data_IF_137474435918
#
_entry.id   IF_137474435918
#
_cell.length_a   1.000
_cell.length_b   1.000
_cell.length_c   1.000
_cell.angle_alpha   90.00
_cell.angle_beta   90.00
_cell.angle_gamma   90.00
#
_symmetry.space_group_name_H-M   'P 1'
#
loop_
_entity.id
_entity.type
_entity.pdbx_description
1 polymer ?
#
# COMPACT_ATOMS: atom_id res chain seq x y z
N UNK A 1 9.32 -28.63 7.81
CA UNK A 1 9.85 -27.27 6.87
C UNK A 1 10.07 -27.53 5.32
N UNK A 2 8.83 -27.26 5.03
CA UNK A 2 9.26 -27.06 3.45
C UNK A 2 9.88 -26.10 2.54
N UNK A 3 10.79 -26.65 2.42
CA UNK A 3 11.71 -26.15 1.33
C UNK A 3 10.96 -24.70 0.05
N UNK A 4 11.35 -23.66 0.53
CA UNK A 4 10.66 -22.36 0.22
C UNK A 4 11.01 -21.98 -1.79
N UNK A 5 10.20 -21.86 -2.42
CA UNK A 5 10.49 -22.12 -3.91
C UNK A 5 11.17 -21.08 -4.11
N UNK A 6 11.67 -20.74 -4.80
CA UNK A 6 12.09 -19.47 -5.77
C UNK A 6 10.89 -18.60 -6.65
N UNK A 7 10.69 -17.69 -6.53
CA UNK A 7 9.54 -16.90 -7.03
C UNK A 7 10.00 -16.58 -8.74
N UNK A 8 9.26 -16.83 -9.54
CA UNK A 8 9.82 -15.97 -11.30
C UNK A 8 10.05 -14.90 -11.02
N UNK A 9 10.62 -14.29 -11.78
CA UNK A 9 11.01 -13.39 -12.57
C UNK A 9 10.18 -12.10 -12.65
N UNK A 10 9.04 -12.56 -13.60
CA UNK A 10 7.71 -12.25 -13.78
C UNK A 10 7.07 -11.88 -12.82
N UNK A 11 6.77 -12.91 -11.17
CA UNK A 11 6.46 -12.12 -9.97
C UNK A 11 7.12 -11.03 -9.30
N UNK A 12 8.32 -11.24 -9.69
CA UNK A 12 9.07 -10.13 -9.28
C UNK A 12 8.94 -8.59 -9.31
N UNK A 13 8.73 -8.58 -10.88
CA UNK A 13 8.74 -7.78 -11.95
C UNK A 13 7.06 -7.29 -11.19
N UNK A 14 6.28 -7.61 -11.22
CA UNK A 14 4.76 -7.58 -10.50
C UNK A 14 4.59 -7.05 -9.38
N UNK A 15 5.57 -7.30 -8.36
CA UNK A 15 5.70 -7.30 -6.90
C UNK A 15 6.35 -5.44 -7.12
N UNK A 16 7.32 -4.86 -8.01
CA UNK A 16 7.88 -3.79 -7.94
C UNK A 16 6.67 -3.26 -8.55
N UNK A 17 6.05 -3.72 -9.96
CA UNK A 17 4.60 -2.41 -10.25
C UNK A 17 3.73 -2.27 -9.50
N UNK A 18 3.50 -3.07 -8.47
CA UNK A 18 2.77 -3.27 -7.46
C UNK A 18 3.23 -2.02 -6.25
N UNK A 19 4.20 -2.38 -6.04
CA UNK A 19 4.75 -1.02 -5.70
C UNK A 19 4.86 0.19 -5.70
N UNK A 20 5.08 0.44 -7.04
CA UNK A 20 5.07 1.09 -8.39
C UNK A 20 3.77 2.41 -7.87
N UNK A 21 2.27 1.27 -8.08
CA UNK A 21 1.08 2.04 -7.83
C UNK A 21 0.91 2.28 -6.79
N UNK A 22 1.31 1.77 -5.86
CA UNK A 22 0.75 2.22 -4.28
C UNK A 22 1.95 3.72 -4.28
N UNK A 23 2.70 3.54 -4.40
CA UNK A 23 3.89 4.96 -4.56
C UNK A 23 3.22 6.10 -5.22
N UNK A 24 2.44 5.79 -6.11
CA UNK A 24 2.11 7.04 -7.46
C UNK A 24 1.04 7.33 -7.15
N UNK A 25 0.04 6.46 -6.43
CA UNK A 25 -1.38 7.06 -5.46
C UNK A 25 -0.57 7.37 -4.27
N UNK A 26 0.05 7.04 -3.98
CA UNK A 26 0.45 8.41 -2.57
C UNK A 26 0.69 9.49 -2.72
N UNK A 27 1.62 9.43 -3.63
CA UNK A 27 2.24 11.05 -4.52
C UNK A 27 1.34 12.34 -4.93
N UNK A 28 0.61 11.09 -5.43
CA UNK A 28 -0.70 12.24 -6.10
C UNK A 28 -1.72 12.54 -5.14
N UNK A 29 -1.64 11.42 -4.07
CA UNK A 29 -2.68 11.81 -2.93
C UNK A 29 -1.99 13.07 -2.05
N UNK A 30 -1.04 13.03 -2.01
CA UNK A 30 -0.46 14.57 -0.61
C UNK A 30 -0.32 15.44 -1.70
N UNK A 31 -0.10 15.56 -3.02
CA UNK A 31 0.08 16.92 -3.88
C UNK A 31 -1.68 17.53 -4.41
N UNK A 32 -2.46 15.93 -4.90
CA UNK A 32 -3.76 16.55 -5.34
C UNK A 32 -5.25 16.58 -4.58
N UNK A 33 -5.00 16.13 -3.58
CA UNK A 33 -5.81 15.85 -2.15
C UNK A 33 -6.64 16.95 -2.17
N UNK A 34 -6.74 18.13 -2.68
CA UNK A 34 -7.56 19.14 -2.25
C UNK A 34 -8.41 19.55 -3.17
N UNK A 35 -8.33 18.50 -4.40
CA UNK A 35 -9.35 18.12 -5.72
C UNK A 35 -9.70 17.14 -5.72
N UNK A 36 -11.03 16.99 -6.42
CA UNK A 36 -12.05 15.84 -6.79
C UNK A 36 -10.56 15.36 -7.61
N UNK A 37 -10.26 15.70 -8.65
CA UNK A 37 -9.62 15.22 -9.91
C UNK A 37 -8.46 14.35 -9.19
N UNK A 38 -7.54 15.15 -8.14
CA UNK A 38 -6.42 14.42 -7.64
C UNK A 38 -6.54 13.10 -6.52
N UNK A 39 -7.65 13.74 -5.75
CA UNK A 39 -8.12 12.24 -4.80
C UNK A 39 -8.75 10.96 -5.53
N UNK A 40 -9.41 11.39 -6.67
CA UNK A 40 -9.65 10.07 -8.12
C UNK A 40 -8.33 9.48 -8.56
N UNK A 41 -7.34 10.29 -8.99
CA UNK A 41 -6.07 9.75 -9.50
C UNK A 41 -5.36 9.14 -8.53
N UNK A 42 -5.40 9.45 -7.61
CA UNK A 42 -4.42 8.57 -6.32
C UNK A 42 -5.39 7.46 -6.05
N UNK A 43 -6.85 6.80 -5.99
CA UNK A 43 -7.20 6.06 -5.86
C UNK A 43 -7.36 4.60 -6.53
N UNK A 44 -7.26 5.17 -7.79
CA UNK A 44 -7.38 3.79 -8.73
C UNK A 44 -6.22 3.41 -9.10
N UNK A 45 -4.57 3.94 -9.04
CA UNK A 45 -3.24 3.17 -8.79
C UNK A 45 -3.51 2.23 -7.61
N UNK A 46 -4.03 2.55 -6.69
CA UNK A 46 -4.05 1.65 -5.25
C UNK A 46 -4.98 0.62 -5.62
N UNK A 47 -5.71 0.55 -5.78
CA UNK A 47 -6.87 0.08 -6.41
C UNK A 47 -6.65 -1.07 -7.70
N UNK A 48 -6.20 -0.74 -8.34
CA UNK A 48 -5.19 -1.82 -8.89
C UNK A 48 -4.26 -2.69 -8.70
N UNK A 49 -3.23 -2.02 -7.80
CA UNK A 49 -2.54 -2.43 -6.98
C UNK A 49 -2.82 -3.52 -6.05
N UNK A 50 -3.94 -3.71 -5.26
CA UNK A 50 -4.45 -4.14 -4.30
C UNK A 50 -5.76 -5.61 -5.12
N UNK A 51 -6.10 -5.32 -6.48
CA UNK A 51 -6.34 -6.21 -6.84
C UNK A 51 -5.32 -6.95 -7.79
N UNK A 52 -4.31 -6.72 -8.07
CA UNK A 52 -3.33 -7.51 -8.70
C UNK A 52 -2.48 -8.49 -7.47
N UNK A 53 -2.87 -7.82 -6.25
CA UNK A 53 -2.25 -8.71 -5.25
C UNK A 53 -3.03 -9.76 -5.12
N UNK A 54 -4.32 -9.83 -4.98
CA UNK A 54 -5.35 -10.84 -4.73
C UNK A 54 -5.28 -11.59 -5.73
N UNK A 55 -5.26 -11.21 -7.10
CA UNK A 55 -5.63 -12.14 -8.16
C UNK A 55 -4.43 -13.32 -7.68
N UNK A 56 -3.18 -12.19 -8.19
CA UNK A 56 -1.84 -12.89 -7.69
C UNK A 56 -1.75 -13.88 -6.86
N UNK A 57 -2.34 -13.83 -6.04
CA UNK A 57 -1.78 -14.31 -4.17
C UNK A 57 -1.49 -15.59 -4.50
N UNK A 58 -2.35 -16.74 -5.44
CA UNK A 58 -1.96 -18.21 -5.51
C UNK A 58 -0.11 -18.56 -5.70
N UNK A 59 -0.04 -17.35 -6.81
CA UNK A 59 1.50 -17.62 -7.75
C UNK A 59 2.20 -17.69 -6.75
N UNK A 60 2.60 -16.36 -5.46
CA UNK A 60 3.52 -16.45 -4.80
C UNK A 60 3.52 -17.54 -3.31
N UNK A 61 2.73 -18.07 -3.13
CA UNK A 61 2.72 -19.01 -2.32
C UNK A 61 4.23 -19.34 -1.81
N UNK A 62 4.32 -20.02 -0.39
CA UNK A 62 5.53 -20.47 -0.25
C UNK A 62 7.02 -20.52 -1.12
N UNK A 63 6.81 -18.84 -1.50
CA UNK A 63 8.23 -17.91 -1.83
C UNK A 63 7.93 -16.71 -0.76
N UNK A 64 9.43 -16.25 -0.89
CA UNK A 64 9.51 -15.07 -0.13
C UNK A 64 8.45 -13.89 -0.17
N UNK A 65 7.92 -13.79 -1.60
CA UNK A 65 7.29 -12.57 -1.75
C UNK A 65 5.60 -12.86 -1.60
N UNK A 66 5.57 -13.79 -1.07
CA UNK A 66 4.18 -14.25 0.17
C UNK A 66 3.59 -13.00 1.00
N UNK A 67 5.48 -12.79 1.20
CA UNK A 67 5.08 -12.14 2.41
C UNK A 67 5.05 -10.27 2.27
N UNK A 68 5.36 -9.90 1.12
CA UNK A 68 5.48 -8.65 0.45
C UNK A 68 4.00 -8.21 -0.35
N UNK A 69 2.83 -9.24 -0.27
CA UNK A 69 1.63 -9.54 -0.99
C UNK A 69 1.03 -9.07 0.61
N UNK A 70 1.31 -9.97 1.51
CA UNK A 70 0.88 -9.63 2.75
C UNK A 70 0.94 -8.29 3.41
N UNK A 71 2.12 -7.56 2.91
CA UNK A 71 2.20 -6.50 3.47
C UNK A 71 1.92 -5.35 2.54
N UNK A 72 1.53 -5.48 0.98
CA UNK A 72 0.93 -4.67 0.67
C UNK A 72 -0.59 -4.83 0.75
N UNK A 73 -1.29 -5.67 1.08
CA UNK A 73 -2.45 -6.19 1.23
C UNK A 73 -3.11 -5.43 2.49
N UNK A 74 -2.15 -5.47 4.03
CA UNK A 74 -2.25 -4.51 5.28
C UNK A 74 -2.22 -3.32 4.69
N UNK A 75 -1.41 -2.88 4.05
CA UNK A 75 -1.15 -1.09 4.12
C UNK A 75 -2.24 -0.95 3.35
N UNK A 76 -2.93 -1.55 2.36
CA UNK A 76 -3.62 -0.95 1.73
C UNK A 76 -5.17 -1.11 2.85
N UNK A 77 -5.27 -1.81 3.51
CA UNK A 77 -6.81 -2.01 4.20
C UNK A 77 -6.17 -0.96 5.45
N UNK A 78 -5.18 -0.68 5.91
CA UNK A 78 -5.59 0.29 7.01
C UNK A 78 -5.43 2.16 6.66
N UNK A 79 -4.40 1.43 5.22
CA UNK A 79 -4.47 2.86 5.02
C UNK A 79 -6.27 3.54 4.89
N UNK A 80 -7.54 2.01 4.34
CA UNK A 80 -7.98 2.52 3.88
C UNK A 80 -9.26 2.74 5.06
N UNK A 81 -8.86 2.01 5.94
CA UNK A 81 -9.56 2.16 7.40
C UNK A 81 -9.24 3.61 8.20
N UNK A 82 -7.90 4.14 7.83
CA UNK A 82 -7.72 5.44 8.83
C UNK A 82 -8.15 6.42 7.90
N UNK A 83 -8.57 6.56 6.57
CA UNK A 83 -8.87 7.61 5.55
C UNK A 83 -10.40 7.21 6.04
N UNK A 84 -10.95 6.55 5.85
CA UNK A 84 -12.60 6.21 6.44
C UNK A 84 -12.87 6.71 7.62
N UNK A 85 -12.10 6.47 8.94
CA UNK A 85 -12.28 7.10 9.79
C UNK A 85 -11.79 8.94 9.98
N UNK A 86 -10.50 8.89 9.60
CA UNK A 86 -10.64 10.45 8.96
C UNK A 86 -11.73 11.33 8.46
N UNK A 87 -12.42 10.88 7.12
CA UNK A 87 -13.96 11.04 6.93
C UNK A 87 -14.82 11.51 7.90
N UNK A 88 -14.78 10.22 8.62
CA UNK A 88 -15.69 10.45 9.44
C UNK A 88 -15.62 11.60 10.64
N UNK A 89 -14.41 12.02 11.62
CA UNK A 89 -14.20 12.58 12.14
C UNK A 89 -14.51 14.24 11.78
N UNK A 90 -13.87 14.22 10.29
CA UNK A 90 -13.93 15.66 9.23
C UNK A 90 -15.76 16.23 9.16
N UNK A 91 -16.68 15.00 9.43
CA UNK A 91 -17.88 16.02 9.77
C UNK A 91 -18.23 16.75 10.56
N UNK A 92 -17.52 17.09 11.47
CA UNK A 92 -17.56 17.92 12.92
C UNK A 92 -16.46 18.97 13.04
N UNK A 93 -16.86 19.65 13.14
CA UNK A 93 -15.78 21.01 13.20
C UNK A 93 -14.53 20.60 14.22
N UNK A 94 -15.21 20.49 15.37
CA UNK A 94 -14.39 19.63 16.54
C UNK A 94 -13.39 18.49 15.84
N UNK A 95 -13.88 17.64 15.27
CA UNK A 95 -12.99 16.16 14.44
C UNK A 95 -12.13 16.55 13.74
N UNK A 96 -12.59 17.78 12.56
CA UNK A 96 -11.52 18.48 11.55
C UNK A 96 -10.60 18.32 11.71
N UNK A 97 -9.59 18.93 12.96
CA UNK A 97 -8.29 19.06 13.55
C UNK A 97 -7.92 17.64 13.31
N UNK A 98 -8.53 16.35 14.11
CA UNK A 98 -7.85 15.34 14.45
C UNK A 98 -7.83 14.48 13.14
N UNK A 99 -8.99 14.53 12.12
CA UNK A 99 -8.95 14.11 11.32
C UNK A 99 -7.49 14.22 10.21
N UNK A 100 -7.05 15.73 10.03
CA UNK A 100 -6.11 16.16 9.12
C UNK A 100 -4.62 15.53 9.93
N UNK A 101 -4.48 15.60 11.11
CA UNK A 101 -3.66 15.31 12.07
C UNK A 101 -3.40 13.87 11.50
N UNK A 102 -4.62 13.05 11.63
CA UNK A 102 -4.78 11.80 11.14
C UNK A 102 -4.27 11.22 9.81
N UNK A 103 -4.38 12.04 8.69
CA UNK A 103 -4.19 12.00 7.55
C UNK A 103 -2.89 12.61 7.48
N UNK A 104 -2.40 13.03 7.82
CA UNK A 104 -0.81 13.29 7.63
C UNK A 104 0.29 12.13 8.50
N UNK A 105 -0.28 12.44 9.73
CA UNK A 105 0.24 10.88 10.15
C UNK A 105 0.03 9.25 9.29
N UNK A 106 -0.73 9.39 8.61
CA UNK A 106 -1.46 8.12 7.86
C UNK A 106 -0.51 7.89 6.66
N UNK A 107 -0.68 9.24 6.32
CA UNK A 107 0.45 9.44 4.60
C UNK A 107 2.29 9.56 4.91
N UNK A 108 2.52 9.47 6.03
CA UNK A 108 3.42 9.33 6.32
C UNK A 108 3.86 7.91 6.74
N UNK A 109 3.35 7.14 7.46
CA UNK A 109 3.46 5.88 7.59
C UNK A 109 3.31 5.22 6.27
N UNK A 110 2.39 5.62 5.15
CA UNK A 110 2.26 4.58 4.39
C UNK A 110 3.59 4.77 3.20
N UNK A 111 4.21 6.10 3.10
CA UNK A 111 5.21 6.09 2.09
C UNK A 111 6.49 5.42 3.24
N UNK A 112 6.53 5.35 4.57
CA UNK A 112 7.74 4.76 4.91
C UNK A 112 7.22 2.82 4.35
N UNK A 113 5.92 2.72 4.92
CA UNK A 113 5.59 1.25 4.39
C UNK A 113 6.04 0.99 2.93
N UNK A 114 5.92 1.88 2.40
CA UNK A 114 5.68 1.41 0.48
C UNK A 114 7.75 1.36 0.57
N UNK A 115 8.14 2.50 1.06
CA UNK A 115 9.84 2.81 0.61
C UNK A 115 10.34 1.69 1.35
N UNK A 116 10.19 1.13 2.61
CA UNK A 116 10.87 0.01 3.18
C UNK A 116 10.55 -1.31 2.55
N UNK A 117 9.58 -1.55 2.10
CA UNK A 117 9.04 -2.83 1.49
C UNK A 117 9.19 -3.18 0.01
N UNK A 118 10.06 -1.96 -0.11
CA UNK A 118 10.53 -1.91 -2.27
C UNK A 118 11.95 -2.03 -2.03
N UNK A 119 12.33 -1.56 -0.77
CA UNK A 119 13.61 -1.72 -0.52
C UNK A 119 14.11 -3.01 -0.65
N UNK A 120 13.51 -3.53 0.46
CA UNK A 120 13.61 -5.15 0.74
C UNK A 120 13.07 -6.02 -0.67
N UNK A 121 12.23 -5.52 -0.71
CA UNK A 121 12.19 -6.65 -2.83
C UNK A 121 13.15 -5.94 -3.65
N UNK A 122 14.19 -5.28 -3.84
CA UNK A 122 15.29 -4.79 -4.44
C UNK A 122 16.36 -5.71 -3.90
N UNK A 123 16.43 -6.07 -2.41
CA UNK A 123 16.89 -6.55 -1.85
C UNK A 123 16.78 -8.35 -2.03
N UNK A 124 15.59 -8.81 -2.25
CA UNK A 124 15.33 -10.47 -2.36
C UNK A 124 15.23 -10.71 -0.71
N UNK A 125 14.90 -9.80 -0.26
CA UNK A 125 14.82 -9.85 1.20
C UNK A 125 12.81 -10.11 1.35
N UNK A 126 12.62 -11.13 2.82
CA UNK A 126 11.52 -11.10 3.25
C UNK A 126 10.81 -10.02 3.62
N UNK A 127 9.29 -9.41 3.79
CA UNK A 127 9.28 -8.54 5.38
C UNK A 127 8.98 -9.58 6.26
N UNK A 128 9.79 -8.13 7.55
CA UNK A 128 9.63 -8.61 8.55
C UNK A 128 8.34 -9.41 8.98
N UNK A 129 8.14 -10.65 9.63
CA UNK A 129 6.93 -11.25 10.11
C UNK A 129 6.39 -10.19 11.05
N UNK A 130 5.08 -10.25 11.17
CA UNK A 130 4.13 -8.96 12.09
C UNK A 130 4.37 -9.90 13.35
#
# INVERSE_FOLDING_TARGET
MYAERSPSAGMVRLTHLIYALHAFAVFSGVIGSASVIGSFIASIPSLAAIVLNYWNRGAVRNTWLDSHFDWQIRTFWYTLAWVVLSVLLAVTLIGLPFALMALAVVSLWVIYRVVRGWWRLSGGLRMPAP
#
